data_IF_540802049417
#
_entry.id   IF_540802049417
#
_cell.length_a   1.000
_cell.length_b   1.000
_cell.length_c   1.000
_cell.angle_alpha   90.00
_cell.angle_beta   90.00
_cell.angle_gamma   90.00
#
_symmetry.space_group_name_H-M   'P 1'
#
loop_
_entity.id
_entity.type
_entity.pdbx_description
1 polymer ?
#
# COMPACT_ATOMS: atom_id res chain seq x y z
N UNK A 1 40.61 -3.44 11.07
CA UNK A 1 39.77 -2.60 11.69
C UNK A 1 39.63 -1.11 11.73
N UNK A 2 39.02 -0.39 11.42
CA UNK A 2 39.15 1.23 11.33
C UNK A 2 39.20 1.97 12.24
N UNK A 3 40.00 3.01 12.43
CA UNK A 3 39.39 4.02 13.36
C UNK A 3 38.41 4.53 13.43
N UNK A 4 37.27 4.51 14.25
CA UNK A 4 35.93 5.01 14.14
C UNK A 4 35.89 6.35 15.17
N UNK A 5 35.62 7.36 14.36
CA UNK A 5 35.34 9.29 14.99
C UNK A 5 34.50 8.67 16.26
N UNK A 6 34.40 9.35 16.94
CA UNK A 6 33.33 9.30 18.91
C UNK A 6 32.42 7.68 18.77
N UNK A 7 33.72 6.55 19.05
CA UNK A 7 32.33 4.99 18.99
C UNK A 7 31.43 5.18 19.92
N UNK A 8 31.15 5.85 20.57
CA UNK A 8 30.22 5.69 21.62
C UNK A 8 29.09 5.85 21.47
N UNK A 9 28.75 7.03 20.77
CA UNK A 9 27.25 7.26 19.94
C UNK A 9 26.69 6.31 18.59
N UNK A 10 27.66 5.51 18.21
CA UNK A 10 27.32 5.10 16.80
C UNK A 10 26.60 3.66 16.55
N UNK A 11 26.32 2.86 18.33
CA UNK A 11 25.35 1.78 18.33
C UNK A 11 24.69 2.46 19.96
N UNK A 12 23.42 2.29 19.34
CA UNK A 12 22.44 2.70 20.41
C UNK A 12 22.61 1.78 21.53
N UNK A 13 23.11 1.90 23.05
CA UNK A 13 23.17 0.61 23.61
C UNK A 13 21.10 0.70 24.10
N UNK A 14 20.55 1.89 23.91
CA UNK A 14 18.77 1.08 23.45
C UNK A 14 18.28 0.31 22.53
N UNK A 15 17.45 -0.87 22.29
CA UNK A 15 17.11 -1.38 21.79
C UNK A 15 16.15 0.26 20.56
N UNK A 16 16.25 -0.43 19.62
CA UNK A 16 15.36 0.36 18.52
C UNK A 16 14.51 -0.38 18.04
N UNK A 17 13.36 0.41 16.92
CA UNK A 17 12.33 -0.22 16.66
C UNK A 17 12.70 -1.94 15.51
N UNK A 18 13.77 -1.71 14.76
CA UNK A 18 14.11 -2.12 13.65
C UNK A 18 15.22 -3.41 14.38
N UNK A 19 15.83 -3.12 15.30
CA UNK A 19 16.93 -3.90 15.82
C UNK A 19 16.78 -4.80 16.41
N UNK A 20 17.52 -5.98 16.46
CA UNK A 20 17.66 -7.47 16.91
C UNK A 20 17.85 -7.09 18.33
N UNK A 21 16.72 -7.99 19.13
CA UNK A 21 16.33 -7.91 20.40
C UNK A 21 16.11 -9.56 21.13
N UNK A 22 17.78 -9.69 21.51
CA UNK A 22 17.60 -11.35 21.87
C UNK A 22 16.81 -11.68 22.80
N UNK A 23 15.92 -10.45 24.01
CA UNK A 23 14.72 -10.81 24.79
C UNK A 23 13.72 -12.09 24.34
N UNK A 24 13.09 -11.56 23.09
CA UNK A 24 12.05 -12.40 21.66
C UNK A 24 12.66 -13.52 21.43
N UNK A 25 11.78 -14.10 21.38
CA UNK A 25 11.85 -15.69 20.39
C UNK A 25 12.57 -15.53 19.38
N UNK A 26 11.31 -14.72 18.36
CA UNK A 26 11.88 -14.16 16.92
C UNK A 26 13.02 -13.00 16.71
N UNK A 27 13.54 -12.84 17.76
CA UNK A 27 14.98 -11.51 17.89
C UNK A 27 14.42 -10.48 17.72
N UNK A 28 13.10 -9.98 17.35
CA UNK A 28 12.40 -8.79 16.51
C UNK A 28 12.06 -7.72 18.00
N UNK A 29 12.93 -6.51 18.01
CA UNK A 29 12.21 -5.23 18.73
C UNK A 29 10.57 -5.12 18.36
N UNK A 30 10.44 -5.07 16.82
CA UNK A 30 9.32 -4.66 16.56
C UNK A 30 7.89 -6.08 16.91
N UNK A 31 7.51 -6.04 18.46
CA UNK A 31 6.86 -7.07 18.14
C UNK A 31 5.04 -6.58 17.24
N UNK A 32 4.37 -7.85 17.66
CA UNK A 32 3.29 -7.47 16.55
C UNK A 32 2.36 -6.84 17.92
N UNK A 33 1.09 -6.42 17.99
CA UNK A 33 -0.14 -6.34 19.13
C UNK A 33 -0.53 -7.51 19.30
N UNK A 34 -0.85 -7.78 20.98
CA UNK A 34 -1.62 -8.69 21.77
C UNK A 34 -3.03 -8.88 20.55
N UNK A 35 -3.12 -9.70 20.21
CA UNK A 35 -4.52 -10.67 19.28
C UNK A 35 -5.71 -9.93 20.33
N UNK A 36 -6.63 -9.55 19.55
CA UNK A 36 -7.67 -8.99 19.88
C UNK A 36 -7.68 -7.07 20.36
N UNK A 37 -6.05 -7.04 20.23
CA UNK A 37 -6.25 -5.30 20.09
C UNK A 37 -6.85 -4.58 19.52
N UNK A 38 -7.60 -3.75 19.84
CA UNK A 38 -7.74 -2.71 18.77
C UNK A 38 -6.99 -1.63 18.86
N UNK A 39 -6.78 -1.38 17.30
CA UNK A 39 -5.32 -0.20 17.30
C UNK A 39 -6.53 1.19 17.10
N UNK A 40 -5.09 1.63 17.61
CA UNK A 40 -5.57 3.35 17.68
C UNK A 40 -5.30 3.73 16.21
N UNK A 41 -6.36 4.21 15.47
CA UNK A 41 -6.03 4.55 13.84
C UNK A 41 -5.76 5.98 14.21
N UNK A 42 -5.09 6.29 13.25
CA UNK A 42 -5.85 8.02 12.68
C UNK A 42 -6.76 8.29 12.87
N UNK A 43 -7.12 8.81 13.61
CA UNK A 43 -8.52 10.08 13.54
C UNK A 43 -8.38 11.04 12.40
N UNK A 44 -8.81 10.95 11.34
CA UNK A 44 -8.69 11.88 10.46
C UNK A 44 -9.76 12.78 10.88
N UNK A 45 -8.98 14.37 11.07
CA UNK A 45 -9.99 15.32 11.36
C UNK A 45 -11.53 15.82 10.86
N UNK A 46 -11.76 14.53 9.76
CA UNK A 46 -13.09 14.13 8.58
C UNK A 46 -14.25 13.26 9.23
N UNK A 47 -13.57 12.70 10.88
CA UNK A 47 -14.18 11.98 11.63
C UNK A 47 -14.46 10.46 11.03
N UNK A 48 -14.10 10.17 9.55
CA UNK A 48 -14.01 8.71 8.90
C UNK A 48 -13.21 7.50 10.04
N UNK A 49 -14.24 6.38 9.77
CA UNK A 49 -13.20 5.43 10.84
C UNK A 49 -12.43 4.68 10.08
N UNK A 50 -12.36 4.91 8.44
CA UNK A 50 -11.94 4.38 7.48
C UNK A 50 -10.23 3.84 8.27
N UNK A 51 -9.82 4.44 8.56
CA UNK A 51 -8.07 4.50 8.81
C UNK A 51 -8.56 3.89 10.71
N UNK A 52 -9.33 3.85 11.29
CA UNK A 52 -9.01 3.29 12.52
C UNK A 52 -9.27 2.00 12.45
N UNK A 53 -10.18 1.56 11.44
CA UNK A 53 -10.47 0.21 11.56
C UNK A 53 -9.85 -0.90 11.04
N UNK A 54 -8.50 -1.97 11.64
CA UNK A 54 -7.90 -2.73 10.71
C UNK A 54 -8.71 -3.60 9.09
N UNK A 55 -7.69 -3.91 8.44
CA UNK A 55 -8.18 -4.33 7.40
C UNK A 55 -8.79 -5.57 7.52
N UNK A 56 -10.37 -6.24 7.03
CA UNK A 56 -10.39 -7.23 7.77
C UNK A 56 -10.34 -8.71 6.88
N UNK A 57 -9.54 -8.48 5.69
CA UNK A 57 -9.41 -9.79 4.46
C UNK A 57 -7.82 -10.06 4.86
N UNK A 58 -7.82 -11.40 5.20
CA UNK A 58 -6.33 -11.81 4.84
C UNK A 58 -5.26 -12.05 3.60
N UNK A 59 -4.10 -12.19 3.82
CA UNK A 59 -3.63 -12.02 2.32
C UNK A 59 -3.62 -13.48 1.62
N UNK A 60 -4.39 -14.02 1.43
CA UNK A 60 -5.25 -15.21 0.56
C UNK A 60 -5.98 -15.01 -0.55
N UNK A 61 -5.75 -15.66 -1.32
CA UNK A 61 -7.20 -15.88 -2.50
C UNK A 61 -8.15 -15.44 -1.80
N UNK A 62 -8.71 -16.63 -1.07
CA UNK A 62 -10.01 -16.13 -0.52
C UNK A 62 -10.41 -14.79 0.13
N UNK A 63 -9.57 -14.56 0.50
CA UNK A 63 -9.11 -13.15 1.18
C UNK A 63 -9.51 -11.74 0.13
N UNK A 64 -8.48 -12.18 -0.97
CA UNK A 64 -8.24 -11.49 -2.50
C UNK A 64 -10.24 -11.57 -3.25
N UNK A 65 -10.38 -12.85 -2.88
CA UNK A 65 -12.17 -12.87 -3.91
C UNK A 65 -12.77 -11.79 -2.73
N UNK A 66 -13.04 -12.67 -1.47
CA UNK A 66 -13.82 -12.19 -0.94
C UNK A 66 -13.86 -10.27 -0.24
N UNK A 67 -12.44 -9.65 -0.72
CA UNK A 67 -12.34 -8.33 -0.79
C UNK A 67 -13.14 -7.88 -2.03
N UNK A 68 -12.91 -8.55 -3.13
CA UNK A 68 -13.42 -8.51 -4.32
C UNK A 68 -15.17 -8.25 -4.77
N UNK A 69 -15.79 -8.92 -3.87
CA UNK A 69 -16.72 -9.19 -3.93
C UNK A 69 -17.76 -8.27 -3.00
N UNK A 70 -17.32 -7.64 -1.34
CA UNK A 70 -18.02 -7.37 -0.60
C UNK A 70 -16.94 -6.02 0.06
N UNK A 71 -15.72 -5.48 -0.97
CA UNK A 71 -15.37 -4.48 -0.49
C UNK A 71 -15.56 -3.40 -1.34
N UNK A 72 -16.48 -2.09 -0.68
CA UNK A 72 -16.44 -1.35 -1.53
C UNK A 72 -15.93 0.04 -1.19
N UNK A 73 -15.60 1.04 -1.78
CA UNK A 73 -15.10 2.37 -1.09
C UNK A 73 -15.80 3.49 -0.40
N UNK A 74 -15.29 3.66 0.81
CA UNK A 74 -16.53 4.37 1.50
C UNK A 74 -16.65 5.66 1.11
N UNK A 75 -15.57 6.00 0.54
CA UNK A 75 -15.50 7.55 -0.63
C UNK A 75 -16.40 7.83 -1.01
N UNK A 76 -16.88 9.08 -1.40
CA UNK A 76 -17.81 9.69 -1.72
C UNK A 76 -17.40 9.49 -3.69
N UNK A 77 -17.34 9.23 -4.74
CA UNK A 77 -17.22 9.00 -5.94
C UNK A 77 -16.94 10.87 -6.10
N UNK A 78 -16.47 11.65 -6.63
CA UNK A 78 -16.02 12.93 -6.82
C UNK A 78 -14.92 12.77 -7.83
N UNK A 79 -14.96 14.08 -8.82
CA UNK A 79 -13.49 14.43 -9.41
C UNK A 79 -12.47 15.05 -7.93
N UNK A 80 -12.88 15.95 -7.28
CA UNK A 80 -12.11 16.25 -6.09
C UNK A 80 -11.05 15.36 -5.71
N UNK A 81 -11.82 14.32 -5.36
CA UNK A 81 -11.27 12.96 -4.46
C UNK A 81 -10.46 12.37 -5.73
N UNK A 82 -10.91 12.14 -7.28
CA UNK A 82 -9.66 11.34 -8.23
C UNK A 82 -9.22 12.49 -8.33
N UNK A 83 -8.89 13.44 -8.47
CA UNK A 83 -7.44 14.57 -8.23
C UNK A 83 -6.69 14.25 -7.09
N UNK A 84 -7.06 14.39 -5.81
CA UNK A 84 -6.06 13.93 -4.59
C UNK A 84 -5.46 12.44 -5.43
N UNK A 85 -6.31 11.54 -5.43
CA UNK A 85 -6.32 10.16 -5.77
C UNK A 85 -5.08 10.36 -7.10
N UNK A 86 -4.87 11.10 -8.11
CA UNK A 86 -4.17 11.17 -9.56
C UNK A 86 -2.94 11.79 -8.67
N UNK A 87 -2.61 12.58 -7.87
CA UNK A 87 -1.52 13.39 -7.13
C UNK A 87 -0.57 12.34 -5.90
N UNK A 88 -1.36 11.08 -6.04
CA UNK A 88 -0.58 10.07 -5.42
C UNK A 88 -0.28 9.06 -6.45
N UNK A 89 -1.44 8.84 -7.39
CA UNK A 89 -0.66 7.67 -7.91
C UNK A 89 0.75 8.48 -8.94
N UNK A 90 0.53 9.69 -9.10
CA UNK A 90 1.86 10.27 -9.68
C UNK A 90 3.04 10.05 -9.06
N UNK A 91 3.32 10.03 -7.59
CA UNK A 91 4.45 9.37 -6.77
C UNK A 91 4.68 8.05 -6.36
N UNK A 92 3.40 7.38 -6.91
CA UNK A 92 3.35 5.82 -6.09
C UNK A 92 3.45 4.55 -7.11
N UNK A 93 2.54 5.29 -8.13
CA UNK A 93 2.47 4.46 -9.28
C UNK A 93 3.12 4.46 -10.56
N UNK A 94 2.73 5.94 -10.86
CA UNK A 94 3.13 5.86 -12.19
C UNK A 94 4.69 5.34 -12.99
N UNK A 95 5.51 5.67 -11.86
CA UNK A 95 6.91 4.71 -12.46
C UNK A 95 6.70 3.58 -13.08
N UNK A 96 5.67 2.26 -12.63
CA UNK A 96 5.51 0.94 -13.26
C UNK A 96 4.82 0.93 -14.19
N UNK A 97 3.66 1.96 -13.44
CA UNK A 97 2.13 1.43 -14.37
C UNK A 97 1.96 2.63 -15.54
N UNK A 98 3.22 3.76 -15.57
CA UNK A 98 2.82 4.97 -16.92
C UNK A 98 1.98 5.63 -16.47
N UNK A 99 1.85 6.70 -17.51
CA UNK A 99 1.05 7.97 -17.11
C UNK A 99 -0.51 8.09 -17.51
N UNK A 100 -0.80 6.76 -18.08
CA UNK A 100 -2.14 6.60 -18.67
C UNK A 100 -2.93 4.88 -17.99
N UNK A 101 -1.91 4.20 -17.12
CA UNK A 101 -1.56 3.29 -16.60
C UNK A 101 -1.63 2.02 -17.59
N UNK A 102 -0.73 2.06 -19.20
CA UNK A 102 -0.70 1.40 -20.06
C UNK A 102 0.65 0.43 -20.03
N UNK A 103 1.05 0.19 -18.33
CA UNK A 103 2.12 -0.75 -18.05
C UNK A 103 3.39 -0.17 -18.62
N UNK A 104 3.75 1.06 -18.92
CA UNK A 104 4.92 1.64 -19.90
C UNK A 104 5.13 2.45 -19.08
N UNK A 105 5.19 2.64 -17.66
CA UNK A 105 6.29 3.75 -16.78
C UNK A 105 7.86 3.39 -16.84
N UNK A 106 8.62 4.76 -16.25
CA UNK A 106 9.64 4.76 -16.47
C UNK A 106 10.89 3.49 -16.31
N UNK A 107 10.86 2.84 -15.06
CA UNK A 107 11.12 1.83 -14.51
C UNK A 107 10.92 0.72 -15.51
N UNK A 108 10.41 0.22 -16.43
CA UNK A 108 9.79 -0.65 -17.14
C UNK A 108 10.55 -0.37 -18.39
N UNK A 109 11.21 0.84 -18.65
CA UNK A 109 11.69 1.32 -19.69
C UNK A 109 13.30 0.89 -19.93
N UNK A 110 13.72 0.31 -18.52
CA UNK A 110 15.07 0.22 -17.92
C UNK A 110 15.41 -1.53 -18.65
N UNK A 111 14.27 -2.01 -18.85
CA UNK A 111 14.38 -3.88 -19.38
C UNK A 111 14.48 -4.54 -17.99
N UNK A 112 14.80 -3.99 -16.80
CA UNK A 112 14.95 -4.71 -15.52
C UNK A 112 13.54 -5.60 -14.62
N UNK A 113 12.34 -4.80 -14.71
CA UNK A 113 10.73 -5.23 -14.90
C UNK A 113 9.93 -5.38 -15.84
N UNK A 114 9.44 -6.50 -15.66
CA UNK A 114 7.98 -6.99 -16.19
C UNK A 114 7.24 -5.53 -16.96
N UNK A 115 6.70 -5.44 -17.88
CA UNK A 115 5.73 -4.14 -17.78
C UNK A 115 4.09 -4.89 -16.99
N UNK A 116 3.66 -4.13 -16.32
CA UNK A 116 2.25 -4.58 -15.11
C UNK A 116 1.38 -4.66 -16.73
N UNK A 117 0.56 -5.08 -16.34
CA UNK A 117 -1.01 -5.41 -17.18
C UNK A 117 -1.42 -3.87 -17.28
N UNK A 118 -1.53 -3.45 -18.57
CA UNK A 118 -2.57 -1.96 -18.50
C UNK A 118 -4.24 -1.80 -18.09
N UNK A 119 -4.38 -1.05 -17.58
CA UNK A 119 -5.36 -0.76 -16.56
C UNK A 119 -7.14 -0.51 -17.80
N UNK A 120 -6.61 -0.30 -18.55
CA UNK A 120 -7.97 -0.71 -19.68
C UNK A 120 -7.88 -1.44 -20.31
N UNK A 121 -7.08 -2.90 -20.19
CA UNK A 121 -6.97 -3.97 -21.28
C UNK A 121 -7.00 -5.17 -20.36
N UNK A 122 -7.92 -6.24 -21.21
CA UNK A 122 -7.42 -7.55 -20.50
C UNK A 122 -8.28 -7.33 -19.31
N UNK A 123 -7.42 -8.44 -18.08
CA UNK A 123 -8.33 -8.92 -16.92
C UNK A 123 -8.07 -7.32 -16.12
N UNK A 124 -7.68 -6.17 -16.10
CA UNK A 124 -7.96 -5.31 -15.21
C UNK A 124 -8.88 -4.31 -15.95
N UNK A 125 -9.48 -4.38 -16.98
CA UNK A 125 -10.82 -3.05 -17.51
C UNK A 125 -11.44 -3.27 -16.11
N UNK A 126 -11.67 -4.41 -16.32
CA UNK A 126 -12.85 -4.82 -14.89
C UNK A 126 -12.80 -5.05 -13.49
N UNK A 127 -11.73 -4.71 -13.24
CA UNK A 127 -11.07 -5.66 -11.99
C UNK A 127 -12.33 -4.36 -10.35
N UNK A 128 -12.57 -5.15 -9.63
CA UNK A 128 -13.15 -4.81 -8.83
C UNK A 128 -12.40 -3.80 -7.65
N UNK A 129 -13.03 -2.62 -7.36
CA UNK A 129 -12.16 -1.66 -6.45
C UNK A 129 -11.89 -2.37 -5.22
N UNK A 130 -12.67 -3.09 -4.87
CA UNK A 130 -11.65 -4.49 -3.74
C UNK A 130 -11.18 -5.10 -3.84
N UNK A 131 -10.72 -5.77 -4.91
CA UNK A 131 -9.52 -6.21 -5.42
C UNK A 131 -8.45 -5.41 -5.45
N UNK A 132 -8.62 -4.38 -6.14
CA UNK A 132 -7.53 -3.02 -6.19
C UNK A 132 -7.14 -2.79 -5.03
N UNK A 133 -7.74 -2.34 -4.01
CA UNK A 133 -7.48 -1.99 -2.64
C UNK A 133 -6.93 -3.47 -2.00
N UNK A 134 -7.09 -4.61 -2.02
CA UNK A 134 -6.47 -5.73 -1.29
C UNK A 134 -4.66 -5.62 -1.84
N UNK A 135 -4.78 -5.72 -3.40
CA UNK A 135 -3.53 -5.58 -4.28
C UNK A 135 -2.72 -4.60 -3.42
N UNK A 136 -2.92 -2.97 -3.96
CA UNK A 136 -2.25 -2.27 -3.10
C UNK A 136 -2.06 -2.27 -1.37
N UNK A 137 -2.89 -3.02 -0.76
CA UNK A 137 -2.34 -3.48 0.76
C UNK A 137 -1.33 -4.46 0.77
N UNK A 138 -1.49 -5.46 0.26
CA UNK A 138 -0.42 -6.72 0.40
C UNK A 138 0.36 -6.81 -0.72
N UNK A 139 -0.06 -6.09 -2.04
CA UNK A 139 1.30 -6.36 -3.30
C UNK A 139 0.53 -7.58 -3.40
N UNK A 140 1.55 -7.76 -5.06
CA UNK A 140 0.48 -8.97 -6.31
C UNK A 140 1.68 -8.98 -7.13
N UNK A 141 2.29 -10.16 -6.78
CA UNK A 141 3.80 -10.44 -7.90
C UNK A 141 5.11 -9.44 -7.42
N UNK A 142 5.18 -9.06 -8.03
CA UNK A 142 6.63 -8.05 -8.38
C UNK A 142 5.78 -6.70 -7.79
N UNK A 143 4.78 -6.25 -7.32
CA UNK A 143 4.37 -5.11 -7.10
C UNK A 143 4.02 -5.22 -5.16
N UNK A 144 4.86 -4.48 -4.75
CA UNK A 144 5.38 -4.29 -3.06
C UNK A 144 3.64 -4.03 -2.37
N UNK A 145 3.88 -4.18 -0.99
CA UNK A 145 3.06 -3.41 -0.54
C UNK A 145 2.90 -1.84 -0.43
N UNK A 146 2.20 -1.30 -0.47
CA UNK A 146 2.14 0.09 0.14
C UNK A 146 1.36 0.81 1.29
N UNK A 147 1.15 -0.51 2.04
CA UNK A 147 0.40 -0.25 3.19
C UNK A 147 0.94 0.35 4.11
N UNK A 148 2.14 0.73 3.90
CA UNK A 148 3.17 1.70 5.11
C UNK A 148 3.23 2.98 4.58
N UNK A 149 3.02 3.43 2.97
CA UNK A 149 3.27 4.85 2.77
C UNK A 149 2.10 5.25 2.39
N UNK A 150 0.94 4.38 2.01
CA UNK A 150 -0.52 5.30 2.14
C UNK A 150 -1.48 4.59 3.39
N UNK A 151 -2.13 5.27 3.32
CA UNK A 151 -3.46 5.58 4.76
C UNK A 151 -4.43 4.65 3.59
N UNK A 152 -5.29 4.00 4.43
CA UNK A 152 -6.48 3.58 3.71
C UNK A 152 -7.21 4.70 3.16
N UNK A 153 -7.23 6.03 3.45
CA UNK A 153 -8.16 7.02 2.67
C UNK A 153 -7.20 7.11 1.56
N UNK A 154 -6.30 6.85 1.08
CA UNK A 154 -4.90 7.12 0.13
C UNK A 154 -5.28 6.11 -0.66
N UNK A 155 -5.29 4.88 -0.19
CA UNK A 155 -5.56 3.98 -1.48
C UNK A 155 -7.02 3.86 -1.94
N UNK A 156 -8.10 4.64 -1.02
CA UNK A 156 -9.31 4.75 -1.94
C UNK A 156 -9.00 6.04 -2.97
N UNK A 157 -8.88 6.94 -2.57
CA UNK A 157 -8.39 8.08 -3.70
C UNK A 157 -7.93 7.47 -4.86
N UNK A 158 -6.16 6.73 -5.03
CA UNK A 158 -5.64 6.46 -5.74
C UNK A 158 -6.56 5.23 -6.51
N UNK A 159 -7.63 4.35 -6.17
CA UNK A 159 -8.21 3.55 -6.84
C UNK A 159 -9.43 4.60 -7.77
N UNK A 160 -10.28 5.26 -6.99
CA UNK A 160 -11.08 6.05 -7.95
C UNK A 160 -10.54 6.99 -9.24
N UNK A 161 -8.83 7.65 -9.11
CA UNK A 161 -8.33 7.36 -10.36
C UNK A 161 -8.47 6.42 -11.08
N UNK A 162 -7.24 5.27 -10.76
CA UNK A 162 -7.48 4.47 -11.53
C UNK A 162 -8.60 3.96 -12.34
N UNK A 163 -9.77 4.22 -12.12
CA UNK A 163 -10.60 3.86 -12.04
C UNK A 163 -11.32 4.59 -13.52
N UNK A 164 -10.59 5.98 -13.74
CA UNK A 164 -11.18 6.48 -14.48
C UNK A 164 -9.98 6.17 -16.24
N UNK A 165 -8.90 5.55 -15.30
CA UNK A 165 -7.70 5.25 -16.30
C UNK A 165 -8.36 3.73 -17.30
N UNK A 166 -9.23 2.82 -16.26
CA UNK A 166 -9.77 2.25 -17.17
C UNK A 166 -10.82 1.73 -18.02
N UNK A 167 -11.10 3.53 -18.38
CA UNK A 167 -12.18 3.85 -19.07
C UNK A 167 -11.65 4.43 -20.50
N UNK A 168 -10.22 4.79 -20.00
CA UNK A 168 -9.22 5.34 -21.54
C UNK A 168 -9.11 4.35 -22.62
#
# INVERSE_FOLDING_TARGET
PGVEYMPDMYRSPSYETYSTNPVFEDSMTAQLPVAGTITRGEWPESGSLINALPYAYPNTLEGYEAAGAELTSPLKKSDETATEGKVIYEKMCMHCHGKEGGGDGQLIGTGKFPPPPAYNGGALKDLPEGKMFHTITYGKGLMGSHASQLTKEDRWKVIQYIQQLQKL
#
